data_IF_372512221765
#
_entry.id   IF_372512221765
#
_cell.length_a   1.000
_cell.length_b   1.000
_cell.length_c   1.000
_cell.angle_alpha   90.00
_cell.angle_beta   90.00
_cell.angle_gamma   90.00
#
_symmetry.space_group_name_H-M   'P 1'
#
loop_
_entity.id
_entity.type
_entity.pdbx_description
1 polymer ?
#
# COMPACT_ATOMS: atom_id res chain seq x y z
N UNK A 1 -28.42 3.78 -97.87
CA UNK A 1 -29.11 2.59 -98.00
C UNK A 1 -28.97 1.50 -96.72
N UNK A 2 -29.55 1.43 -95.85
CA UNK A 2 -31.05 1.01 -96.07
C UNK A 2 -30.59 -0.79 -96.26
N UNK A 3 -31.10 -1.87 -95.17
CA UNK A 3 -31.97 -2.53 -95.13
C UNK A 3 -32.36 -3.55 -93.56
N UNK A 4 -32.85 -3.42 -92.85
CA UNK A 4 -33.59 -4.03 -92.43
C UNK A 4 -33.41 -5.13 -91.39
N UNK A 5 -34.28 -5.25 -90.13
CA UNK A 5 -34.43 -5.85 -88.98
C UNK A 5 -35.24 -7.55 -89.53
N UNK A 6 -35.70 -8.33 -88.24
CA UNK A 6 -36.37 -8.48 -87.35
C UNK A 6 -35.64 -9.20 -86.39
N UNK A 7 -35.93 -9.25 -85.00
CA UNK A 7 -37.61 -9.16 -84.33
C UNK A 7 -37.52 -10.34 -83.43
N UNK A 8 -38.14 -10.73 -82.36
CA UNK A 8 -38.56 -11.52 -81.13
C UNK A 8 -37.49 -11.75 -79.86
N UNK A 9 -37.51 -11.04 -79.04
CA UNK A 9 -38.73 -11.58 -77.98
C UNK A 9 -38.39 -12.65 -77.23
N UNK A 10 -37.90 -12.95 -76.03
CA UNK A 10 -38.15 -13.89 -74.54
C UNK A 10 -38.24 -12.46 -73.56
N UNK A 11 -39.36 -12.37 -73.22
CA UNK A 11 -40.09 -11.92 -71.39
C UNK A 11 -40.02 -13.10 -71.14
N UNK A 12 -38.77 -13.45 -69.89
CA UNK A 12 -38.60 -14.00 -68.82
C UNK A 12 -39.14 -13.53 -67.63
N UNK A 13 -40.08 -12.98 -67.26
CA UNK A 13 -40.79 -13.01 -65.33
C UNK A 13 -39.89 -12.69 -64.47
N UNK A 14 -40.46 -12.19 -63.44
CA UNK A 14 -39.98 -11.64 -62.46
C UNK A 14 -39.60 -12.31 -61.09
N UNK A 15 -38.95 -11.97 -60.24
CA UNK A 15 -38.54 -12.19 -58.99
C UNK A 15 -38.63 -13.38 -58.07
N UNK A 16 -38.02 -13.21 -56.64
CA UNK A 16 -37.55 -12.51 -55.90
C UNK A 16 -36.20 -12.84 -55.09
N UNK A 17 -35.66 -12.20 -54.38
CA UNK A 17 -35.19 -12.33 -52.88
C UNK A 17 -34.66 -13.63 -52.67
N UNK A 18 -32.86 -13.43 -53.11
CA UNK A 18 -31.74 -14.09 -51.78
C UNK A 18 -31.12 -12.72 -51.23
N UNK A 19 -31.61 -12.21 -50.28
CA UNK A 19 -30.93 -12.05 -49.57
C UNK A 19 -30.72 -13.08 -48.67
N UNK A 20 -29.47 -12.77 -48.78
CA UNK A 20 -28.22 -13.45 -47.93
C UNK A 20 -28.48 -12.71 -46.63
N UNK A 21 -29.24 -13.35 -45.72
CA UNK A 21 -29.91 -13.07 -44.54
C UNK A 21 -27.90 -13.52 -43.86
N UNK A 22 -27.26 -12.47 -44.28
CA UNK A 22 -26.19 -11.99 -43.15
C UNK A 22 -26.90 -12.34 -42.30
N UNK A 23 -26.61 -13.63 -41.34
CA UNK A 23 -26.83 -13.01 -39.81
C UNK A 23 -25.79 -13.11 -39.02
N UNK A 24 -26.22 -11.34 -38.68
CA UNK A 24 -25.79 -10.24 -37.99
C UNK A 24 -26.31 -11.38 -36.51
N UNK A 25 -25.08 -11.44 -36.02
CA UNK A 25 -25.25 -12.13 -35.11
C UNK A 25 -25.84 -10.78 -34.17
N UNK A 26 -27.20 -11.02 -33.43
CA UNK A 26 -27.44 -9.64 -33.39
C UNK A 26 -26.40 -8.85 -31.60
N UNK A 27 -26.02 -8.11 -32.60
CA UNK A 27 -25.03 -7.08 -31.18
C UNK A 27 -26.32 -6.52 -30.65
N UNK A 28 -26.02 -6.87 -29.56
CA UNK A 28 -27.14 -6.05 -27.82
C UNK A 28 -26.88 -4.68 -28.03
N UNK A 29 -26.61 -3.69 -28.97
CA UNK A 29 -26.55 -2.50 -28.66
C UNK A 29 -27.18 -1.21 -27.96
N UNK A 30 -26.72 -1.72 -26.70
CA UNK A 30 -27.06 -0.38 -25.97
C UNK A 30 -26.31 0.94 -26.10
N UNK A 31 -28.13 1.97 -26.42
CA UNK A 31 -27.64 3.43 -26.37
C UNK A 31 -27.68 3.94 -25.16
N UNK A 32 -26.62 4.90 -24.91
CA UNK A 32 -26.27 5.77 -23.81
C UNK A 32 -26.00 6.78 -23.73
N UNK A 33 -26.47 8.19 -23.14
CA UNK A 33 -26.09 9.46 -23.12
C UNK A 33 -24.38 9.45 -23.11
N UNK A 34 -24.65 10.56 -23.78
CA UNK A 34 -23.01 10.63 -23.92
C UNK A 34 -22.15 11.16 -22.82
N UNK A 35 -23.34 12.33 -22.33
CA UNK A 35 -22.75 12.74 -20.92
C UNK A 35 -22.51 11.43 -19.38
N UNK A 36 -23.58 10.67 -19.82
CA UNK A 36 -23.25 9.36 -18.89
C UNK A 36 -21.17 8.61 -19.32
N UNK A 37 -20.98 8.92 -20.44
CA UNK A 37 -19.46 7.92 -20.77
C UNK A 37 -18.76 9.08 -20.18
N UNK A 38 -18.57 10.25 -20.23
CA UNK A 38 -18.18 11.23 -20.13
C UNK A 38 -17.75 11.12 -18.51
N UNK A 39 -18.95 10.61 -17.54
CA UNK A 39 -18.91 10.47 -16.35
C UNK A 39 -18.76 9.40 -15.71
N UNK A 40 -18.72 8.36 -16.87
CA UNK A 40 -17.87 7.21 -16.42
C UNK A 40 -16.35 7.02 -16.38
N UNK A 41 -15.83 8.16 -17.70
CA UNK A 41 -14.66 7.88 -17.43
C UNK A 41 -13.89 8.85 -16.75
N UNK A 42 -14.56 10.00 -16.27
CA UNK A 42 -14.38 10.46 -15.20
C UNK A 42 -14.15 9.39 -13.77
N UNK A 43 -15.17 9.06 -13.30
CA UNK A 43 -15.16 8.30 -12.19
C UNK A 43 -14.01 7.04 -12.39
N UNK A 44 -14.07 6.37 -13.66
CA UNK A 44 -12.41 5.93 -13.96
C UNK A 44 -11.30 5.97 -13.56
N UNK A 45 -11.52 7.86 -13.66
CA UNK A 45 -9.86 8.60 -13.36
C UNK A 45 -9.84 8.78 -11.81
N UNK A 46 -10.77 8.86 -11.11
CA UNK A 46 -11.20 9.17 -9.94
C UNK A 46 -10.40 7.41 -8.75
N UNK A 47 -11.25 6.45 -9.06
CA UNK A 47 -10.89 5.31 -8.75
C UNK A 47 -9.66 4.74 -9.02
N UNK A 48 -8.72 5.20 -10.60
CA UNK A 48 -7.02 4.85 -10.06
C UNK A 48 -6.57 5.76 -9.24
N UNK A 49 -7.29 7.29 -9.53
CA UNK A 49 -6.44 7.77 -8.50
C UNK A 49 -5.77 7.38 -6.68
N UNK A 50 -7.11 6.99 -6.60
CA UNK A 50 -7.90 6.51 -4.89
C UNK A 50 -6.86 5.21 -4.78
N UNK A 51 -6.59 4.24 -5.74
CA UNK A 51 -5.93 3.16 -5.90
C UNK A 51 -4.38 3.64 -5.67
N UNK A 52 -3.75 4.57 -6.59
CA UNK A 52 -2.62 4.89 -6.81
C UNK A 52 -2.35 5.41 -5.34
N UNK A 53 -3.22 6.17 -4.63
CA UNK A 53 -2.88 6.93 -3.46
C UNK A 53 -3.26 5.62 -2.20
N UNK A 54 -3.80 4.59 -2.38
CA UNK A 54 -3.74 3.59 -1.26
C UNK A 54 -2.60 2.29 -1.69
N UNK A 55 -1.95 2.60 -2.51
CA UNK A 55 -0.56 1.93 -3.07
C UNK A 55 -0.24 2.55 -2.47
N UNK A 56 0.36 3.77 -2.76
CA UNK A 56 1.40 4.58 -1.35
C UNK A 56 1.55 4.37 -0.45
N UNK A 57 0.52 4.39 0.17
CA UNK A 57 0.05 4.53 1.51
C UNK A 57 -0.01 3.03 1.87
N UNK A 58 0.21 1.72 1.84
CA UNK A 58 0.51 0.65 1.65
C UNK A 58 2.46 0.55 2.11
N UNK A 59 2.66 1.24 0.79
CA UNK A 59 4.29 1.09 0.62
C UNK A 59 4.85 1.45 1.63
N UNK A 60 4.14 2.71 2.32
CA UNK A 60 4.63 3.51 3.83
C UNK A 60 4.49 2.35 4.69
N UNK A 61 3.10 2.22 5.43
CA UNK A 61 3.22 1.14 6.06
C UNK A 61 3.80 0.07 6.03
N UNK A 62 4.36 -0.33 4.83
CA UNK A 62 5.64 -1.53 4.45
C UNK A 62 6.70 -1.35 5.12
N UNK A 63 6.87 0.00 4.92
CA UNK A 63 8.64 0.50 4.97
C UNK A 63 8.83 0.76 6.79
N UNK A 64 7.62 1.68 7.30
CA UNK A 64 7.86 1.71 8.82
C UNK A 64 7.49 0.21 9.76
N UNK A 65 6.74 -0.90 9.11
CA UNK A 65 7.06 -2.10 9.54
C UNK A 65 8.29 -2.84 9.78
N UNK A 66 9.30 -2.55 8.79
CA UNK A 66 10.50 -2.78 8.66
C UNK A 66 11.42 -1.93 9.31
N UNK A 67 10.95 -0.66 9.40
CA UNK A 67 11.60 0.01 10.84
C UNK A 67 11.62 -0.16 12.31
N UNK A 68 10.11 -0.55 12.43
CA UNK A 68 9.77 -1.42 13.58
C UNK A 68 10.57 -2.56 14.38
N UNK A 69 10.69 -3.40 13.02
CA UNK A 69 11.65 -4.82 13.11
C UNK A 69 13.04 -4.06 13.97
N UNK A 70 13.45 -3.54 12.54
CA UNK A 70 14.64 -2.85 12.92
C UNK A 70 14.81 -2.89 14.47
N UNK A 71 14.38 -1.90 14.64
CA UNK A 71 14.40 -0.97 16.08
C UNK A 71 14.16 -1.47 17.11
N UNK A 72 13.15 -2.85 17.28
CA UNK A 72 12.97 -4.00 18.32
C UNK A 72 14.27 -4.88 18.00
N UNK A 73 14.86 -5.36 16.97
CA UNK A 73 16.18 -6.22 16.93
C UNK A 73 17.16 -5.04 18.05
N UNK A 74 17.60 -3.70 17.72
CA UNK A 74 18.29 -3.12 18.55
C UNK A 74 17.86 -2.95 19.60
N UNK A 75 16.86 -2.67 20.02
CA UNK A 75 15.79 -2.41 21.28
C UNK A 75 16.40 -4.09 22.51
N UNK A 76 16.33 -5.03 21.76
CA UNK A 76 16.96 -6.53 22.14
C UNK A 76 18.36 -6.53 22.40
N UNK A 77 19.21 -6.21 21.73
CA UNK A 77 20.23 -6.06 21.86
C UNK A 77 20.89 -5.23 22.53
N UNK A 78 20.44 -4.02 22.83
CA UNK A 78 20.58 -2.97 23.97
C UNK A 78 20.24 -4.00 25.27
N UNK A 79 19.46 -4.61 25.25
CA UNK A 79 18.66 -4.68 26.62
C UNK A 79 19.83 -6.20 27.31
N UNK A 80 19.59 -6.90 26.04
CA UNK A 80 21.04 -8.13 26.43
C UNK A 80 22.23 -7.39 26.99
N UNK A 81 22.93 -6.48 26.47
CA UNK A 81 24.23 -5.72 26.76
C UNK A 81 23.90 -5.17 28.03
N UNK A 82 23.10 -4.82 28.45
CA UNK A 82 22.92 -4.03 29.75
C UNK A 82 22.97 -4.89 30.68
N UNK A 83 21.90 -6.27 30.58
CA UNK A 83 21.86 -7.33 31.34
C UNK A 83 23.28 -7.84 31.73
N UNK A 84 23.74 -8.12 30.49
CA UNK A 84 25.55 -8.47 30.92
C UNK A 84 26.41 -8.12 32.02
N UNK A 85 26.40 -6.47 31.51
CA UNK A 85 26.77 -5.31 32.23
C UNK A 85 26.85 -5.47 33.63
N UNK A 86 25.28 -5.54 33.96
CA UNK A 86 24.80 -5.10 35.66
C UNK A 86 24.89 -7.11 36.42
N UNK A 87 24.87 -7.54 35.08
CA UNK A 87 25.68 -8.63 35.90
C UNK A 87 26.76 -8.83 36.60
N UNK A 88 27.65 -8.28 35.49
CA UNK A 88 29.66 -8.03 35.91
C UNK A 88 29.47 -7.21 37.00
N UNK A 89 29.15 -6.21 37.07
CA UNK A 89 28.93 -4.97 37.92
C UNK A 89 28.04 -5.60 39.26
N UNK A 90 27.65 -6.57 39.37
CA UNK A 90 27.53 -7.36 40.51
C UNK A 90 27.96 -8.37 41.13
N UNK A 91 28.84 -8.66 40.37
CA UNK A 91 29.95 -10.09 40.72
C UNK A 91 31.56 -8.62 41.18
N UNK A 92 31.29 -8.00 40.29
CA UNK A 92 32.67 -6.83 41.09
C UNK A 92 32.66 -6.15 42.05
N UNK A 93 31.22 -5.94 42.51
CA UNK A 93 30.67 -5.60 43.54
C UNK A 93 30.54 -6.57 44.79
N UNK A 94 30.40 -7.95 44.42
CA UNK A 94 30.65 -8.99 45.78
C UNK A 94 31.88 -9.18 46.12
N UNK A 95 32.83 -9.12 45.04
CA UNK A 95 34.43 -9.25 45.01
C UNK A 95 35.47 -7.64 46.23
N UNK A 96 34.59 -7.36 45.43
CA UNK A 96 35.35 -5.36 46.75
C UNK A 96 34.36 -5.75 47.97
N UNK A 97 33.55 -6.48 48.14
CA UNK A 97 33.13 -6.80 48.98
C UNK A 97 33.51 -8.11 50.59
N UNK A 98 34.16 -8.87 49.59
CA UNK A 98 34.78 -10.10 50.26
C UNK A 98 36.29 -9.70 50.38
N UNK A 99 36.40 -9.45 49.05
CA UNK A 99 38.30 -8.89 48.63
C UNK A 99 39.02 -8.07 50.00
N UNK A 100 40.07 -8.20 49.90
CA UNK A 100 41.42 -7.19 50.97
C UNK A 100 40.62 -5.69 50.02
N UNK A 101 40.66 -5.14 50.94
CA UNK A 101 39.92 -3.44 51.39
C UNK A 101 40.95 -2.26 50.71
N UNK A 102 41.08 -2.19 49.00
CA UNK A 102 40.96 -1.39 48.67
C UNK A 102 40.58 -0.02 48.06
N UNK A 103 40.75 0.89 48.48
CA UNK A 103 39.72 2.09 48.62
C UNK A 103 39.90 2.94 47.56
N UNK A 104 40.79 2.49 46.52
CA UNK A 104 40.77 3.23 45.56
C UNK A 104 40.16 3.52 44.41
N UNK A 105 39.66 4.54 44.07
CA UNK A 105 38.76 4.07 42.40
C UNK A 105 39.24 3.45 41.19
N UNK A 106 38.67 2.66 40.85
CA UNK A 106 39.74 1.57 39.63
C UNK A 106 38.32 2.53 38.29
N UNK A 107 39.06 2.98 37.62
CA UNK A 107 39.49 3.63 36.41
C UNK A 107 37.93 2.55 35.38
N UNK A 108 38.32 1.20 35.55
CA UNK A 108 37.45 0.03 34.93
C UNK A 108 36.26 -0.01 35.63
N UNK A 109 36.26 0.54 37.00
CA UNK A 109 34.73 0.80 37.75
C UNK A 109 34.04 1.75 36.99
N UNK A 110 34.91 2.98 36.56
CA UNK A 110 34.23 4.13 35.67
C UNK A 110 33.05 3.55 34.59
N UNK A 111 34.43 2.86 33.97
CA UNK A 111 33.91 2.56 32.18
C UNK A 111 32.67 1.66 32.41
N UNK A 112 32.59 0.64 33.19
CA UNK A 112 31.53 -0.04 33.46
C UNK A 112 29.71 0.86 34.00
N UNK A 113 29.88 1.46 34.99
CA UNK A 113 28.88 2.87 35.32
C UNK A 113 28.93 3.42 33.57
N UNK A 114 29.97 4.08 33.30
CA UNK A 114 29.40 4.86 31.65
C UNK A 114 28.88 4.21 30.82
N UNK A 115 29.39 2.44 31.04
CA UNK A 115 28.45 1.83 29.60
C UNK A 115 27.05 1.65 30.10
N UNK A 116 27.16 1.23 31.50
CA UNK A 116 25.49 1.22 31.90
C UNK A 116 24.59 2.11 31.75
N UNK A 117 25.00 3.33 31.52
CA UNK A 117 24.41 5.04 31.75
C UNK A 117 23.76 4.94 29.90
N UNK A 118 25.24 4.51 29.34
CA UNK A 118 24.88 4.79 27.58
C UNK A 118 23.68 3.70 27.17
N UNK A 119 23.95 2.53 27.54
CA UNK A 119 23.02 1.47 27.27
C UNK A 119 21.60 1.86 27.43
N UNK A 120 21.62 2.34 29.04
CA UNK A 120 20.30 2.81 29.44
C UNK A 120 19.46 4.31 28.68
N UNK A 121 20.69 4.95 28.21
CA UNK A 121 19.95 6.31 27.33
C UNK A 121 19.61 5.75 26.28
N UNK A 122 20.69 4.69 25.57
CA UNK A 122 20.24 4.03 23.92
C UNK A 122 19.04 3.08 23.69
N UNK A 123 18.52 3.06 25.01
CA UNK A 123 17.36 1.62 25.22
C UNK A 123 15.63 3.08 25.35
N UNK A 124 16.33 4.22 25.96
CA UNK A 124 14.79 5.15 26.06
C UNK A 124 14.94 5.49 24.82
N UNK A 125 15.77 5.88 24.31
CA UNK A 125 16.09 6.16 22.53
C UNK A 125 14.63 5.25 22.14
N UNK A 126 15.30 4.21 21.48
CA UNK A 126 14.88 3.33 20.72
C UNK A 126 13.53 2.73 21.55
N UNK A 127 13.28 3.07 22.28
CA UNK A 127 11.51 3.20 23.12
C UNK A 127 10.62 4.18 22.77
N UNK A 128 11.32 5.29 22.62
CA UNK A 128 11.03 6.78 21.96
C UNK A 128 10.83 6.64 20.45
N UNK A 129 11.90 5.83 19.91
CA UNK A 129 11.93 5.38 18.21
C UNK A 129 10.27 4.67 18.04
N UNK A 130 10.27 3.06 18.99
CA UNK A 130 8.68 2.84 18.31
C UNK A 130 7.56 3.22 18.71
N UNK A 131 7.40 4.39 19.62
CA UNK A 131 6.41 5.61 19.62
C UNK A 131 6.29 6.34 18.73
N UNK A 132 7.27 7.09 18.48
CA UNK A 132 7.25 7.73 17.32
C UNK A 132 6.54 6.91 15.81
N UNK A 133 7.09 6.01 15.41
CA UNK A 133 7.22 4.69 14.20
C UNK A 133 5.38 4.47 14.74
N UNK A 134 4.93 4.15 15.61
CA UNK A 134 3.46 3.49 15.98
C UNK A 134 2.32 4.71 15.64
N UNK A 135 2.91 5.60 15.83
CA UNK A 135 2.18 7.35 15.32
C UNK A 135 2.31 7.42 13.93
N UNK A 136 3.17 7.34 12.91
CA UNK A 136 3.00 7.39 11.92
C UNK A 136 2.72 6.02 11.23
N UNK A 137 2.73 4.67 11.57
CA UNK A 137 1.65 4.45 11.48
C UNK A 137 0.12 4.27 11.50
N UNK A 138 -0.17 5.07 12.67
CA UNK A 138 -1.61 5.24 12.98
C UNK A 138 -2.33 6.08 12.08
N UNK A 139 -1.40 7.15 12.01
CA UNK A 139 -1.47 8.53 11.14
C UNK A 139 -1.90 7.97 9.46
N UNK A 140 -0.69 7.12 9.02
CA UNK A 140 -0.95 6.08 7.59
C UNK A 140 -2.49 5.70 7.60
N UNK A 141 -3.29 4.97 8.85
CA UNK A 141 -4.01 4.20 8.79
C UNK A 141 -5.04 4.92 8.56
N UNK A 142 -5.42 6.57 9.16
CA UNK A 142 -6.29 6.77 9.14
C UNK A 142 -6.49 7.90 8.35
N UNK A 143 -5.52 8.28 7.32
CA UNK A 143 -5.53 8.61 6.01
C UNK A 143 -5.92 7.53 4.51
N UNK A 144 -5.61 6.20 5.17
CA UNK A 144 -5.99 5.06 4.43
C UNK A 144 -7.59 4.81 4.43
N UNK A 145 -8.13 5.13 5.61
CA UNK A 145 -9.75 4.89 6.36
C UNK A 145 -10.13 6.24 5.40
N UNK A 146 -9.71 7.55 5.29
CA UNK A 146 -10.36 8.65 4.52
C UNK A 146 -10.06 8.45 3.14
N UNK A 147 -9.35 7.91 2.48
CA UNK A 147 -9.22 7.66 0.98
C UNK A 147 -10.45 6.44 0.78
N UNK A 148 -10.69 5.46 1.24
CA UNK A 148 -11.65 4.16 1.03
C UNK A 148 -12.85 4.94 1.20
N UNK A 149 -13.23 5.78 2.40
CA UNK A 149 -14.53 6.48 2.64
C UNK A 149 -14.48 7.05 1.59
N UNK A 150 -14.00 8.01 0.92
CA UNK A 150 -14.00 9.05 -0.46
C UNK A 150 -14.14 7.64 -1.86
N UNK A 151 -13.49 6.63 -1.55
CA UNK A 151 -13.48 5.74 -2.95
C UNK A 151 -15.15 5.23 -3.06
N UNK A 152 -15.28 4.72 -1.33
CA UNK A 152 -17.03 4.39 -1.44
C UNK A 152 -18.21 5.18 -1.66
N UNK A 153 -17.67 6.54 -1.66
CA UNK A 153 -18.80 7.78 -2.26
C UNK A 153 -18.79 7.75 -3.81
N UNK A 154 -17.96 7.75 -4.06
CA UNK A 154 -17.47 7.58 -5.77
C UNK A 154 -18.06 6.41 -6.50
N UNK A 155 -18.15 5.08 -5.34
CA UNK A 155 -18.64 4.27 -6.08
C UNK A 155 -20.22 4.21 -5.93
N UNK A 156 -21.10 4.83 -4.98
CA UNK A 156 -22.38 4.89 -4.69
C UNK A 156 -22.62 6.08 -5.68
N UNK A 157 -22.19 6.98 -6.22
CA UNK A 157 -22.32 8.23 -7.01
C UNK A 157 -22.18 7.36 -8.74
N UNK A 158 -21.12 6.60 -8.53
CA UNK A 158 -21.30 5.80 -10.39
C UNK A 158 -22.61 4.96 -9.84
N UNK A 159 -22.69 3.79 -9.05
CA UNK A 159 -23.68 3.22 -9.36
C UNK A 159 -25.49 3.77 -9.30
N UNK A 160 -25.71 5.28 -8.94
CA UNK A 160 -26.28 5.80 -9.26
C UNK A 160 -27.07 6.48 -10.29
N UNK A 161 -25.68 7.00 -10.97
CA UNK A 161 -25.96 7.59 -12.00
C UNK A 161 -25.58 6.36 -13.36
N UNK A 162 -25.77 5.03 -12.99
CA UNK A 162 -25.96 4.06 -13.58
C UNK A 162 -27.11 3.48 -13.75
N UNK A 163 -28.23 3.88 -13.10
CA UNK A 163 -29.29 3.29 -12.17
C UNK A 163 -30.28 4.14 -12.73
#
# INVERSE_FOLDING_TARGET
EAEILPELAEEEEAEPEQAEETQVARTETLRVPANLVDDLVNFAGEISIFRSRLEEQVNVFRSNVVEVDETVIRLRDQLRKLEIETEAQILARYEREHGPAEEAFDPLELDRYSTIQQLSRALGESVNDLTSLTSILDDATRQSETLLMQQSRVNTELQEGLM
#
